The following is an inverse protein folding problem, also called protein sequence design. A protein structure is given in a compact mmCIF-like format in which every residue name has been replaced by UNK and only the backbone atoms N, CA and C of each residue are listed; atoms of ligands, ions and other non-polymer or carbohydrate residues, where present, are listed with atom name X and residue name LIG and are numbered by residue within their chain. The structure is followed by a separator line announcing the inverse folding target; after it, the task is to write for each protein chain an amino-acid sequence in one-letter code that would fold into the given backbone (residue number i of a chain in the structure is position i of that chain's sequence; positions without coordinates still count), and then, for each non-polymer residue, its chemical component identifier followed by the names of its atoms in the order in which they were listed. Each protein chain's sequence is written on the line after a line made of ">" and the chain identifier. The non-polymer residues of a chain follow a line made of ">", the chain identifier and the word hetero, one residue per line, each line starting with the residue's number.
data_IF_030571144677
#
_entry.id   IF_030571144677
#
_cell.length_a   1.000
_cell.length_b   1.000
_cell.length_c   1.000
_cell.angle_alpha   90.00
_cell.angle_beta   90.00
_cell.angle_gamma   90.00
#
_symmetry.space_group_name_H-M   'P 1'
#
loop_
_entity.id
_entity.type
_entity.pdbx_description
1 polymer ?
#
# COMPACT_ATOMS: atom_id res chain seq x y z
N UNK A 1 21.96 -1.59 -7.32
CA UNK A 1 22.75 -2.37 -6.43
C UNK A 1 22.97 -1.90 -5.24
N UNK A 2 22.80 -3.07 -3.65
CA UNK A 2 23.10 -2.36 -2.25
C UNK A 2 23.87 -3.79 -2.24
N UNK A 3 25.03 -3.60 -2.27
CA UNK A 3 26.55 -4.30 -1.66
C UNK A 3 27.23 -3.72 -0.54
N UNK A 4 27.97 -3.87 -0.35
CA UNK A 4 29.26 -3.43 -0.03
C UNK A 4 29.67 -1.81 -0.01
N UNK A 5 29.15 -1.30 -1.19
CA UNK A 5 29.15 0.22 -2.04
C UNK A 5 27.36 -0.01 -2.84
N UNK A 6 27.15 1.08 -3.32
CA UNK A 6 25.84 1.57 -4.05
C UNK A 6 26.51 1.56 -5.72
N UNK A 7 26.09 0.89 -6.02
CA UNK A 7 26.46 0.55 -7.66
C UNK A 7 25.48 0.95 -8.86
N UNK A 8 25.71 1.71 -9.81
CA UNK A 8 24.77 1.71 -11.00
C UNK A 8 25.33 0.83 -11.81
N UNK A 9 24.13 0.31 -12.21
CA UNK A 9 24.28 -0.81 -13.88
C UNK A 9 23.38 -0.59 -14.76
N UNK A 10 23.19 -1.24 -15.46
CA UNK A 10 22.47 -1.27 -16.68
C UNK A 10 21.81 -2.85 -17.03
N UNK A 11 20.53 -2.85 -16.85
CA UNK A 11 19.95 -3.96 -16.67
C UNK A 11 19.99 -4.25 -18.33
N UNK A 12 20.42 -5.64 -18.29
CA UNK A 12 20.31 -6.54 -19.90
C UNK A 12 19.84 -7.54 -19.93
N UNK A 13 19.36 -7.99 -21.26
CA UNK A 13 18.95 -9.39 -21.30
C UNK A 13 19.51 -10.26 -22.02
N UNK A 14 20.19 -11.19 -21.72
CA UNK A 14 20.42 -12.74 -22.80
C UNK A 14 19.43 -12.64 -24.00
N UNK A 15 20.42 -12.56 -24.93
CA UNK A 15 19.62 -13.16 -26.12
C UNK A 15 19.67 -14.31 -26.51
N UNK A 16 18.92 -14.84 -27.08
CA UNK A 16 18.90 -16.54 -28.16
C UNK A 16 19.61 -16.54 -29.50
N UNK A 17 20.37 -17.03 -29.12
CA UNK A 17 20.85 -16.63 -30.84
C UNK A 17 20.66 -15.09 -31.64
N UNK A 18 21.30 -14.58 -30.40
CA UNK A 18 21.07 -12.58 -31.53
C UNK A 18 19.71 -11.99 -31.62
N UNK A 19 18.24 -13.10 -31.02
CA UNK A 19 17.36 -12.90 -31.30
C UNK A 19 16.87 -12.25 -29.55
N UNK A 20 16.22 -11.31 -29.63
CA UNK A 20 14.85 -11.06 -28.54
C UNK A 20 13.77 -12.03 -28.30
N UNK A 21 13.94 -12.53 -27.19
CA UNK A 21 12.72 -13.12 -26.79
C UNK A 21 11.83 -12.32 -26.45
N UNK A 22 10.81 -13.27 -26.28
CA UNK A 22 9.37 -12.90 -26.30
C UNK A 22 8.52 -13.41 -25.10
N UNK A 23 8.96 -14.82 -24.59
CA UNK A 23 9.12 -15.36 -22.95
C UNK A 23 10.31 -14.99 -22.27
N UNK A 24 10.04 -14.02 -21.67
CA UNK A 24 11.57 -13.19 -20.51
C UNK A 24 11.50 -14.54 -19.32
N UNK A 25 12.79 -14.73 -18.66
CA UNK A 25 11.90 -14.50 -17.27
C UNK A 25 13.44 -14.02 -16.21
N UNK A 26 13.16 -14.23 -15.44
CA UNK A 26 14.05 -13.04 -14.34
C UNK A 26 15.33 -13.62 -14.75
N UNK A 27 15.73 -15.36 -14.65
CA UNK A 27 17.11 -15.84 -15.20
C UNK A 27 17.84 -15.41 -16.33
N UNK A 28 16.99 -14.33 -17.63
CA UNK A 28 17.17 -13.90 -18.33
C UNK A 28 17.82 -12.35 -18.34
N UNK A 29 17.75 -12.07 -17.20
CA UNK A 29 18.51 -10.46 -16.94
C UNK A 29 19.61 -10.59 -16.36
N UNK A 30 20.54 -9.59 -16.59
CA UNK A 30 21.52 -9.48 -15.97
C UNK A 30 21.73 -7.99 -15.46
N UNK A 31 22.60 -7.37 -14.73
CA UNK A 31 23.16 -6.02 -14.56
C UNK A 31 24.63 -6.28 -14.78
N UNK A 32 24.67 -5.16 -16.10
CA UNK A 32 26.17 -4.95 -16.07
C UNK A 32 26.22 -3.43 -15.43
N UNK A 33 27.15 -3.29 -14.88
CA UNK A 33 27.78 -2.77 -13.60
C UNK A 33 29.28 -2.17 -14.42
N UNK A 34 29.74 -2.16 -15.42
CA UNK A 34 30.69 -2.59 -15.80
C UNK A 34 32.23 -3.37 -15.47
N UNK A 35 31.91 -3.92 -14.62
CA UNK A 35 32.86 -5.05 -14.11
C UNK A 35 33.67 -6.12 -15.52
N UNK A 36 34.73 -6.31 -15.67
CA UNK A 36 35.84 -7.19 -16.19
C UNK A 36 35.99 -8.42 -15.59
N UNK A 37 35.44 -9.13 -14.75
CA UNK A 37 35.79 -10.19 -13.73
C UNK A 37 34.86 -10.42 -12.81
N UNK A 38 34.82 -11.68 -12.80
CA UNK A 38 33.60 -11.97 -11.73
C UNK A 38 34.16 -11.79 -10.37
N UNK A 39 35.53 -11.66 -10.36
CA UNK A 39 36.30 -11.70 -8.85
C UNK A 39 36.54 -10.32 -8.53
N UNK A 40 36.44 -9.45 -9.47
CA UNK A 40 36.25 -7.87 -9.29
C UNK A 40 34.84 -7.47 -8.55
N UNK A 41 33.86 -8.17 -9.26
CA UNK A 41 32.57 -7.94 -9.02
C UNK A 41 32.23 -8.51 -7.90
N UNK A 42 32.87 -9.70 -7.22
CA UNK A 42 32.50 -10.31 -6.17
C UNK A 42 33.15 -9.33 -4.58
N UNK A 43 34.39 -8.50 -4.85
CA UNK A 43 35.03 -7.41 -3.58
C UNK A 43 33.78 -6.97 -3.38
N UNK A 44 33.06 -6.07 -4.07
CA UNK A 44 31.98 -4.94 -4.51
C UNK A 44 30.33 -5.61 -3.66
N UNK A 45 29.82 -6.83 -4.34
CA UNK A 45 28.42 -7.71 -4.48
C UNK A 45 28.56 -8.49 -3.84
N UNK A 46 27.48 -9.47 -3.37
CA UNK A 46 27.22 -11.08 -3.02
C UNK A 46 26.00 -11.22 -4.01
N UNK A 47 25.89 -12.83 -3.87
CA UNK A 47 24.50 -13.29 -3.72
C UNK A 47 23.93 -12.67 -2.79
N UNK A 48 22.03 -12.46 -2.78
CA UNK A 48 21.38 -11.86 -2.17
C UNK A 48 21.17 -10.42 -1.83
N UNK A 49 22.36 -9.93 -2.34
CA UNK A 49 22.31 -8.22 -2.52
C UNK A 49 21.22 -7.64 -3.48
N UNK A 50 20.68 -6.84 -2.71
CA UNK A 50 19.08 -6.40 -3.27
C UNK A 50 19.86 -5.12 -4.62
N UNK A 51 18.82 -5.27 -5.86
CA UNK A 51 18.71 -4.17 -6.98
C UNK A 51 17.33 -4.24 -7.00
N UNK A 52 17.73 -2.53 -7.13
CA UNK A 52 16.07 -1.79 -7.03
C UNK A 52 16.34 -0.56 -8.51
N UNK A 53 15.42 -1.06 -9.02
CA UNK A 53 15.47 0.53 -10.08
C UNK A 53 16.11 2.08 -9.56
N UNK A 54 16.53 2.80 -10.70
CA UNK A 54 17.21 3.75 -10.44
C UNK A 54 15.97 4.66 -10.34
N UNK A 55 14.61 5.20 -9.82
CA UNK A 55 13.82 6.41 -10.54
C UNK A 55 13.83 7.02 -8.96
N UNK A 56 13.46 8.53 -9.54
CA UNK A 56 13.02 9.29 -8.48
C UNK A 56 11.63 9.91 -8.70
N UNK A 57 10.74 10.34 -8.22
CA UNK A 57 9.71 10.87 -7.75
C UNK A 57 10.28 11.99 -8.58
N UNK A 58 8.81 12.00 -9.86
CA UNK A 58 8.36 12.76 -11.04
C UNK A 58 6.47 13.51 -10.96
N UNK A 59 6.61 14.85 -10.69
CA UNK A 59 5.01 15.37 -10.49
C UNK A 59 4.71 15.32 -12.12
N UNK A 60 3.67 15.25 -12.23
CA UNK A 60 2.68 15.04 -13.56
C UNK A 60 1.84 16.08 -13.77
N UNK A 61 0.59 16.25 -14.75
CA UNK A 61 0.02 16.71 -14.78
C UNK A 61 -1.25 16.53 -13.57
N UNK A 62 -2.49 17.38 -13.58
CA UNK A 62 -3.38 17.15 -12.45
C UNK A 62 -3.42 16.52 -11.11
N UNK A 63 -1.83 17.17 -10.40
CA UNK A 63 -1.60 16.68 -9.39
C UNK A 63 -1.26 15.19 -9.02
N UNK A 64 -0.72 14.50 -9.95
CA UNK A 64 -0.12 12.89 -10.10
C UNK A 64 1.20 12.95 -9.73
N UNK A 65 1.36 11.92 -9.04
CA UNK A 65 3.13 11.73 -9.42
C UNK A 65 3.24 10.65 -9.25
N UNK A 66 4.90 10.23 -10.08
CA UNK A 66 5.43 9.05 -10.54
C UNK A 66 6.63 8.91 -10.19
N UNK A 67 6.45 7.49 -9.50
CA UNK A 67 7.72 7.38 -8.81
C UNK A 67 7.95 5.25 -8.47
N UNK A 68 8.84 4.93 -8.30
CA UNK A 68 9.14 3.62 -7.08
C UNK A 68 8.52 3.64 -6.05
N UNK A 69 7.69 2.32 -5.99
CA UNK A 69 7.56 1.97 -4.85
C UNK A 69 6.50 3.23 -4.01
N UNK A 70 5.68 3.76 -4.55
CA UNK A 70 4.62 4.48 -4.18
C UNK A 70 3.33 3.22 -3.43
N UNK A 71 3.37 1.91 -3.51
CA UNK A 71 3.57 0.75 -2.97
C UNK A 71 4.51 0.30 -2.03
N UNK A 72 4.47 0.57 -0.57
CA UNK A 72 3.29 1.65 0.09
C UNK A 72 3.52 2.45 0.75
N UNK A 73 4.14 3.60 -0.21
CA UNK A 73 4.71 4.64 0.94
C UNK A 73 3.84 5.63 0.65
N UNK A 74 2.52 5.67 0.10
CA UNK A 74 1.67 6.80 0.21
C UNK A 74 0.50 6.44 1.03
N UNK A 75 0.53 4.70 1.49
CA UNK A 75 0.18 4.49 3.12
C UNK A 75 0.78 5.21 4.20
N UNK A 76 2.26 4.63 4.20
CA UNK A 76 2.97 4.89 5.46
C UNK A 76 2.67 6.67 5.48
N UNK A 77 2.78 7.85 4.11
CA UNK A 77 2.26 9.02 4.73
C UNK A 77 0.99 9.46 5.46
N UNK A 78 0.46 8.98 4.59
CA UNK A 78 -1.39 8.71 5.41
C UNK A 78 -1.26 8.23 6.32
N UNK A 79 -0.60 7.09 7.61
CA UNK A 79 -1.35 6.99 8.50
C UNK A 79 -0.16 8.04 9.60
N UNK A 80 0.87 8.13 9.53
CA UNK A 80 1.35 9.26 9.82
C UNK A 80 0.83 10.58 10.21
N UNK A 81 0.28 11.30 8.60
CA UNK A 81 -0.50 12.22 8.89
C UNK A 81 -1.70 12.39 9.48
N UNK A 82 -2.53 11.31 9.07
CA UNK A 82 -3.50 10.88 10.01
C UNK A 82 -3.54 10.97 11.34
N UNK A 83 -2.82 10.15 11.97
CA UNK A 83 -2.53 10.12 13.59
C UNK A 83 -2.25 12.02 13.57
N UNK A 84 -1.03 12.63 13.39
CA UNK A 84 -1.07 14.16 13.42
C UNK A 84 -2.48 14.61 13.38
N UNK A 85 -3.26 14.86 12.11
CA UNK A 85 -4.53 15.53 12.40
C UNK A 85 -5.61 15.13 13.10
N UNK A 86 -5.56 14.05 13.49
CA UNK A 86 -6.56 12.95 14.72
C UNK A 86 -6.67 13.76 15.14
N UNK A 87 -5.08 13.93 15.73
CA UNK A 87 -4.67 14.94 17.31
C UNK A 87 -5.34 15.52 17.46
N UNK A 88 -4.80 16.35 16.20
CA UNK A 88 -5.07 17.92 16.01
C UNK A 88 -6.58 18.31 16.26
N UNK A 89 -7.64 17.45 15.36
CA UNK A 89 -9.12 17.22 16.18
C UNK A 89 -9.94 16.94 16.97
N UNK A 90 -8.77 16.63 17.90
CA UNK A 90 -9.24 16.10 19.30
C UNK A 90 -9.35 14.81 19.58
N UNK A 91 -9.03 13.56 18.99
CA UNK A 91 -9.03 12.71 19.29
C UNK A 91 -9.27 11.81 20.71
N UNK A 92 -10.53 11.44 21.09
CA UNK A 92 -10.19 10.72 22.64
C UNK A 92 -10.14 9.55 22.69
N UNK A 93 -9.61 8.86 21.69
CA UNK A 93 -9.04 7.72 21.75
C UNK A 93 -7.45 7.37 21.73
N UNK A 94 -6.60 6.48 22.22
CA UNK A 94 -5.44 6.31 21.82
C UNK A 94 -4.93 5.63 20.65
N UNK A 95 -4.40 6.42 19.75
CA UNK A 95 -3.94 6.41 18.36
C UNK A 95 -2.98 5.91 18.17
N UNK A 96 -2.21 4.59 17.38
CA UNK A 96 -1.17 4.05 16.90
C UNK A 96 -1.24 4.14 15.32
N UNK A 97 0.13 4.86 14.91
CA UNK A 97 0.58 4.89 13.85
C UNK A 97 1.31 3.48 13.33
N UNK A 98 1.49 2.64 12.52
CA UNK A 98 2.82 1.54 12.37
C UNK A 98 3.05 1.90 11.33
N UNK A 99 3.59 1.75 10.86
CA UNK A 99 4.70 1.22 9.14
C UNK A 99 5.65 -0.46 9.17
N UNK A 100 4.26 -1.39 8.70
CA UNK A 100 5.02 -2.45 9.39
C UNK A 100 5.72 -2.83 7.77
N UNK A 101 6.91 -3.93 8.34
CA UNK A 101 7.59 -4.49 7.28
C UNK A 101 7.06 -6.23 6.75
N UNK A 102 7.58 -6.61 5.21
CA UNK A 102 6.96 -7.75 4.49
C UNK A 102 5.88 -7.88 4.54
N UNK A 103 4.98 -6.98 4.20
CA UNK A 103 3.76 -6.99 3.92
C UNK A 103 3.25 -7.57 2.15
N UNK A 104 4.21 -7.44 1.47
CA UNK A 104 4.74 -7.78 -0.17
C UNK A 104 5.22 -9.44 0.82
N UNK A 105 5.49 -10.35 1.44
CA UNK A 105 5.92 -11.39 1.53
C UNK A 105 4.85 -12.86 2.72
N UNK A 106 4.70 -12.13 3.49
CA UNK A 106 4.50 -12.97 4.72
C UNK A 106 3.31 -11.97 5.82
N UNK A 107 3.21 -10.09 5.96
CA UNK A 107 2.46 -9.39 6.43
C UNK A 107 3.14 -10.12 8.13
N UNK A 108 3.76 -10.18 8.48
CA UNK A 108 4.01 -10.37 9.42
C UNK A 108 4.86 -9.45 10.83
N UNK A 109 4.88 -7.84 9.72
CA UNK A 109 4.89 -6.49 10.50
C UNK A 109 4.05 -6.36 11.19
N UNK A 110 2.46 -6.74 10.67
CA UNK A 110 1.56 -6.17 11.25
C UNK A 110 0.43 -6.75 12.35
N UNK A 111 0.96 -8.17 12.02
CA UNK A 111 0.76 -9.29 13.46
C UNK A 111 1.56 -9.07 14.50
N UNK A 112 2.72 -8.74 14.38
CA UNK A 112 4.01 -8.46 15.22
C UNK A 112 3.52 -7.03 16.39
N UNK A 113 3.16 -6.20 15.18
CA UNK A 113 2.72 -4.96 16.08
C UNK A 113 1.40 -4.66 16.49
N UNK A 114 0.56 -5.53 15.99
CA UNK A 114 -0.68 -6.06 16.66
C UNK A 114 -0.86 -6.13 18.09
N UNK A 115 0.20 -7.07 17.98
CA UNK A 115 0.74 -7.93 19.04
C UNK A 115 1.02 -7.79 20.25
N UNK A 116 1.98 -6.14 19.91
CA UNK A 116 2.68 -5.42 20.84
C UNK A 116 1.24 -4.39 21.18
N UNK A 117 0.76 -3.36 19.94
CA UNK A 117 0.00 -2.40 20.69
C UNK A 117 -1.02 -3.01 21.57
N UNK A 118 -2.01 -4.38 21.05
CA UNK A 118 -3.22 -5.03 21.62
C UNK A 118 -4.12 -3.76 21.01
N UNK A 119 -4.55 -3.42 19.82
CA UNK A 119 -5.49 -2.27 19.61
C UNK A 119 -7.04 -2.81 19.87
N UNK A 120 -7.74 -2.04 20.26
CA UNK A 120 -9.31 -2.45 19.82
C UNK A 120 -9.42 -2.65 18.35
N UNK A 121 -9.18 -1.95 17.45
CA UNK A 121 -9.06 -2.04 16.65
C UNK A 121 -8.41 -1.57 15.40
N UNK A 122 -8.56 -1.84 14.08
CA UNK A 122 -7.18 -1.48 13.23
C UNK A 122 -7.65 -0.76 11.72
N UNK A 123 -7.07 0.19 11.33
CA UNK A 123 -7.62 -0.04 9.94
C UNK A 123 -6.12 0.39 9.15
N UNK A 124 -6.54 -1.12 8.38
CA UNK A 124 -5.10 -0.84 7.52
C UNK A 124 -5.27 0.10 6.25
N UNK A 125 -3.78 1.00 5.62
CA UNK A 125 -4.18 1.80 4.81
C UNK A 125 -2.70 0.64 3.82
N UNK A 126 -3.69 1.04 2.65
CA UNK A 126 -2.81 0.14 1.58
C UNK A 126 -3.62 0.67 -0.09
N UNK A 127 -2.83 0.57 -1.15
CA UNK A 127 -2.77 0.95 -2.33
C UNK A 127 -3.96 -0.38 -2.66
N UNK A 128 -4.41 0.16 -4.39
CA UNK A 128 -5.62 -0.48 -4.97
C UNK A 128 -5.34 -0.07 -6.72
N UNK A 129 -5.25 -1.56 -6.99
CA UNK A 129 -5.44 -1.03 -8.61
C UNK A 129 -6.60 -0.25 -9.23
N UNK A 130 -5.89 0.81 -10.08
CA UNK A 130 -7.38 1.65 -10.43
C UNK A 130 -7.89 0.61 -11.57
N UNK A 131 -8.66 0.89 -12.36
CA UNK A 131 -9.29 0.41 -13.59
C UNK A 131 -9.84 1.28 -14.68
N UNK A 132 -8.92 2.39 -14.45
CA UNK A 132 -9.56 3.96 -15.40
C UNK A 132 -8.25 3.51 -16.48
N UNK A 133 -7.46 2.91 -17.12
CA UNK A 133 -6.62 2.42 -18.06
C UNK A 133 -6.28 1.08 -18.82
N UNK A 134 -5.81 1.02 -20.04
CA UNK A 134 -5.95 0.13 -20.89
C UNK A 134 -5.23 -1.63 -20.31
N UNK A 135 -6.02 -2.44 -20.23
CA UNK A 135 -5.51 -3.86 -19.51
C UNK A 135 -5.92 -4.13 -18.08
N UNK A 136 -6.41 -3.10 -17.49
CA UNK A 136 -7.37 -3.58 -16.23
C UNK A 136 -8.80 -3.90 -16.11
N UNK A 137 -9.29 -4.76 -16.57
CA UNK A 137 -10.87 -4.92 -16.92
C UNK A 137 -11.55 -4.66 -15.64
N UNK A 138 -12.70 -3.58 -15.57
CA UNK A 138 -13.22 -3.20 -14.27
C UNK A 138 -14.07 -4.32 -13.71
N UNK A 139 -14.54 -5.89 -14.26
CA UNK A 139 -15.33 -6.75 -13.46
C UNK A 139 -14.32 -7.83 -13.00
N UNK A 140 -12.73 -7.56 -13.04
CA UNK A 140 -11.65 -8.28 -11.98
C UNK A 140 -11.49 -7.10 -10.70
N UNK A 141 -11.04 -5.81 -11.05
CA UNK A 141 -11.02 -5.30 -10.13
C UNK A 141 -11.38 -3.96 -9.35
N UNK A 142 -13.22 -4.01 -9.63
CA UNK A 142 -14.02 -2.84 -9.71
C UNK A 142 -14.01 -1.86 -10.44
N UNK A 143 -14.84 -0.98 -10.30
CA UNK A 143 -14.28 0.59 -10.85
C UNK A 143 -13.95 1.10 -10.12
N UNK A 144 -12.34 1.14 -9.79
CA UNK A 144 -11.71 2.39 -9.29
C UNK A 144 -10.75 3.34 -10.13
N UNK A 145 -11.11 4.62 -9.83
CA UNK A 145 -10.44 5.49 -10.38
C UNK A 145 -9.29 6.28 -9.94
N UNK A 146 -8.33 6.97 -10.66
CA UNK A 146 -7.73 7.67 -10.15
C UNK A 146 -8.15 9.09 -9.98
N UNK A 147 -7.34 9.76 -9.13
CA UNK A 147 -8.51 11.10 -8.41
C UNK A 147 -10.19 11.11 -8.17
N UNK A 148 -10.47 9.78 -8.38
CA UNK A 148 -11.86 9.23 -7.20
C UNK A 148 -12.02 9.09 -5.91
N UNK A 149 -10.99 9.54 -5.21
CA UNK A 149 -10.80 9.62 -3.86
C UNK A 149 -10.89 8.41 -3.09
N UNK A 150 -10.19 7.96 -2.20
CA UNK A 150 -10.26 6.84 -1.71
C UNK A 150 -11.05 5.79 -1.85
N UNK A 151 -10.67 4.58 -1.46
CA UNK A 151 -11.97 3.45 -1.50
C UNK A 151 -12.06 2.37 -0.52
N UNK A 152 -13.11 2.27 -0.04
CA UNK A 152 -13.18 1.19 1.23
C UNK A 152 -13.32 0.14 0.85
N UNK A 153 -12.73 -0.62 1.43
CA UNK A 153 -12.95 -2.64 1.26
C UNK A 153 -13.90 -2.98 1.83
N UNK A 154 -14.92 -3.66 0.75
CA UNK A 154 -15.57 -4.62 1.28
C UNK A 154 -15.66 -6.12 1.32
N UNK A 155 -16.17 -6.58 2.33
CA UNK A 155 -15.61 -8.06 2.07
C UNK A 155 -15.60 -9.15 3.41
N UNK A 156 -15.21 -9.82 3.24
CA UNK A 156 -15.71 -11.03 4.69
C UNK A 156 -14.21 -10.69 5.89
N UNK A 157 -13.59 -10.45 5.38
CA UNK A 157 -12.43 -10.00 6.55
C UNK A 157 -12.68 -8.47 6.98
N UNK A 158 -13.43 -7.60 6.53
CA UNK A 158 -13.94 -6.19 6.63
C UNK A 158 -14.90 -6.27 7.87
N UNK A 159 -14.59 -5.12 8.94
CA UNK A 159 -15.67 -5.12 9.88
C UNK A 159 -16.67 -3.51 9.45
N UNK A 160 -18.16 -4.47 9.29
CA UNK A 160 -19.09 -3.36 8.83
C UNK A 160 -19.40 -2.51 9.88
N UNK A 161 -19.25 -2.52 11.52
CA UNK A 161 -19.09 -1.19 12.26
C UNK A 161 -17.98 -0.16 11.53
N UNK A 162 -16.67 -0.64 11.16
CA UNK A 162 -15.77 0.05 10.87
C UNK A 162 -16.13 0.98 9.72
N UNK A 163 -16.21 0.05 8.44
CA UNK A 163 -17.17 0.11 7.12
C UNK A 163 -17.61 1.82 7.52
N UNK A 164 -18.97 1.75 8.11
CA UNK A 164 -20.19 2.54 8.32
C UNK A 164 -19.85 3.52 9.15
N UNK A 165 -18.63 3.27 10.02
CA UNK A 165 -18.10 4.61 10.88
C UNK A 165 -16.91 5.64 9.76
N UNK A 166 -16.14 5.00 8.69
CA UNK A 166 -15.89 5.46 7.53
C UNK A 166 -16.22 6.19 6.62
N UNK A 167 -17.43 5.28 6.45
CA UNK A 167 -18.55 5.98 5.18
C UNK A 167 -19.24 7.28 6.15
N UNK A 168 -19.84 7.47 7.43
CA UNK A 168 -19.91 8.55 8.20
C UNK A 168 -19.15 9.73 7.96
N UNK A 169 -17.38 9.15 8.40
CA UNK A 169 -16.65 10.29 8.85
C UNK A 169 -16.59 10.66 7.02
N UNK A 170 -16.12 10.28 6.18
CA UNK A 170 -16.19 10.86 4.77
C UNK A 170 -17.55 11.44 4.18
N UNK A 171 -19.14 11.03 4.82
CA UNK A 171 -19.75 11.73 3.95
C UNK A 171 -19.68 13.05 5.26
N UNK A 172 -19.56 13.72 6.23
CA UNK A 172 -19.21 14.03 6.96
C UNK A 172 -18.06 15.60 6.38
N UNK A 173 -17.39 15.16 5.69
CA UNK A 173 -16.66 15.91 4.96
C UNK A 173 -16.97 16.06 3.48
N UNK A 174 -17.91 15.59 3.38
CA UNK A 174 -18.19 15.74 1.63
C UNK A 174 -17.12 14.99 0.30
N UNK A 175 -16.22 13.94 0.57
CA UNK A 175 -15.16 13.46 0.44
C UNK A 175 -16.54 12.04 -0.09
N UNK A 176 -16.06 11.57 -1.85
CA UNK A 176 -16.63 10.87 -2.26
C UNK A 176 -15.81 9.31 -1.77
N UNK A 177 -16.03 8.30 -1.49
CA UNK A 177 -15.38 6.63 -1.63
C UNK A 177 -16.36 5.66 -2.74
N UNK A 178 -14.90 5.24 -2.99
CA UNK A 178 -14.88 4.22 -4.02
C UNK A 178 -14.69 3.12 -3.32
N UNK A 179 -15.32 1.65 -4.00
CA UNK A 179 -15.93 0.90 -3.05
C UNK A 179 -14.82 -0.34 -3.83
N UNK A 180 -14.00 -1.04 -2.87
CA UNK A 180 -12.96 -2.28 -3.84
C UNK A 180 -13.68 -3.53 -2.70
N UNK A 181 -14.36 -4.36 -3.69
CA UNK A 181 -15.00 -5.67 -3.33
C UNK A 181 -14.06 -7.02 -3.47
N UNK A 182 -14.07 -7.31 -2.50
CA UNK A 182 -13.03 -8.91 -2.42
C UNK A 182 -13.82 -9.82 -1.38
N UNK A 183 -14.23 -10.91 -1.72
CA UNK A 183 -14.99 -11.52 -1.18
C UNK A 183 -14.01 -12.93 -0.07
N UNK A 184 -12.95 -12.79 -0.58
CA UNK A 184 -11.96 -13.57 0.24
C UNK A 184 -11.00 -12.74 1.27
N UNK A 185 -9.55 -13.46 1.44
CA UNK A 185 -8.69 -12.56 1.42
C UNK A 185 -8.47 -11.37 0.83
N UNK A 186 -7.41 -10.27 0.98
CA UNK A 186 -7.80 -8.92 1.04
C UNK A 186 -6.38 -8.65 -0.25
N UNK A 187 -5.75 -9.33 0.83
CA UNK A 187 -3.98 -9.10 0.06
C UNK A 187 -3.57 -8.26 0.80
N UNK A 188 -3.43 -7.88 1.99
CA UNK A 188 -3.02 -6.89 2.68
C UNK A 188 -2.50 -7.18 4.04
N UNK A 189 -2.04 -6.43 4.46
CA UNK A 189 -1.95 -6.26 6.39
C UNK A 189 -3.44 -6.76 6.96
N UNK A 190 -4.15 -6.49 6.47
CA UNK A 190 -5.74 -6.35 7.45
C UNK A 190 -6.06 -7.84 7.80
N UNK A 191 -5.13 -8.88 6.76
CA UNK A 191 -5.33 -10.27 6.63
C UNK A 191 -4.93 -10.72 8.10
N UNK A 192 -3.88 -10.51 8.18
CA UNK A 192 -3.18 -10.62 9.57
C UNK A 192 -3.55 -10.25 10.61
N UNK A 193 -3.41 -8.41 10.91
CA UNK A 193 -4.31 -8.03 11.46
C UNK A 193 -5.46 -8.93 12.21
N UNK A 194 -6.66 -9.06 11.40
CA UNK A 194 -8.07 -9.61 11.49
C UNK A 194 -7.56 -10.92 12.44
N UNK A 195 -6.83 -11.80 12.19
CA UNK A 195 -6.47 -13.02 12.82
C UNK A 195 -5.56 -13.10 14.02
N UNK A 196 -5.34 -11.45 14.76
CA UNK A 196 -4.50 -11.14 15.66
C UNK A 196 -5.39 -11.39 16.97
N UNK A 197 -4.96 -12.07 18.10
CA UNK A 197 -5.47 -12.56 19.35
C UNK A 197 -6.67 -13.42 19.21
N UNK A 198 -7.91 -12.74 19.67
CA UNK A 198 -9.36 -13.72 19.43
C UNK A 198 -9.75 -12.82 18.23
N UNK A 199 -9.26 -12.70 17.35
CA UNK A 199 -10.05 -11.68 16.20
C UNK A 199 -9.99 -10.34 16.27
N UNK A 200 -9.26 -9.78 15.62
CA UNK A 200 -9.23 -8.14 15.53
C UNK A 200 -10.14 -7.73 14.49
N UNK A 201 -11.17 -6.59 15.11
CA UNK A 201 -12.38 -5.54 14.10
C UNK A 201 -11.07 -5.11 13.22
N UNK A 202 -11.13 -5.36 11.93
CA UNK A 202 -10.45 -4.91 10.87
C UNK A 202 -11.19 -4.38 9.41
N UNK A 203 -10.61 -3.30 8.98
CA UNK A 203 -11.41 -2.79 7.60
C UNK A 203 -9.76 -2.25 6.97
N UNK A 204 -10.01 -2.12 5.46
CA UNK A 204 -8.55 -1.25 4.76
C UNK A 204 -9.59 -0.42 3.59
N UNK A 205 -8.78 1.02 3.78
CA UNK A 205 -8.66 2.25 3.23
C UNK A 205 -7.44 2.05 2.52
N UNK A 206 -7.92 2.17 0.77
CA UNK A 206 -7.13 2.28 -0.62
C UNK A 206 -6.70 3.59 -1.14
N UNK A 207 -6.08 3.51 -1.24
CA UNK A 207 -5.24 4.57 -2.09
C UNK A 207 -5.64 4.59 -3.46
N UNK A 208 -5.97 4.87 -4.56
CA UNK A 208 -6.37 4.39 -6.19
C UNK A 208 -4.33 4.39 -6.28
N UNK A 209 -4.15 3.43 -7.37
CA UNK A 209 -2.83 3.64 -7.92
C UNK A 209 -3.13 3.01 -9.13
N UNK A 210 -2.18 3.55 -10.15
CA UNK A 210 -1.77 2.59 -11.37
C UNK A 210 -0.16 1.87 -11.32
N UNK A 211 -0.31 0.90 -11.98
CA UNK A 211 1.05 0.56 -12.52
C UNK A 211 1.74 -0.42 -11.40
N UNK A 212 0.76 -0.68 -9.83
CA UNK A 212 1.32 -1.21 -8.80
C UNK A 212 1.97 -2.42 -9.65
N UNK A 213 3.00 -2.72 -8.54
CA UNK A 213 4.03 -3.37 -8.82
C UNK A 213 5.10 -3.47 -10.00
N UNK A 214 4.83 -2.25 -10.53
CA UNK A 214 6.06 -1.51 -11.49
C UNK A 214 7.12 -1.19 -11.49
N UNK A 215 8.16 -1.18 -12.08
CA UNK A 215 8.99 0.37 -11.87
C UNK A 215 9.06 1.41 -11.55
N UNK A 216 7.70 1.91 -12.22
CA UNK A 216 7.11 3.42 -11.65
C UNK A 216 5.41 3.01 -11.44
N UNK A 217 5.06 3.34 -10.24
CA UNK A 217 4.04 3.93 -10.18
C UNK A 217 3.18 5.16 -10.31
N UNK A 218 1.70 5.69 -10.46
CA UNK A 218 0.92 6.67 -10.41
C UNK A 218 -0.23 6.59 -9.10
N UNK A 219 0.01 7.91 -8.79
CA UNK A 219 -0.28 8.03 -7.46
C UNK A 219 -1.39 9.54 -7.77
N UNK A 220 -2.20 9.93 -7.30
CA UNK A 220 -2.99 10.93 -6.98
C UNK A 220 -2.70 11.48 -5.68
N UNK A 221 -1.97 13.05 -5.29
CA UNK A 221 -1.66 13.52 -4.38
C UNK A 221 -3.40 13.86 -3.80
N UNK A 222 -4.32 13.91 -4.62
CA UNK A 222 -5.68 14.34 -4.21
C UNK A 222 -6.55 13.39 -3.37
N UNK A 223 -6.16 11.79 -4.10
CA UNK A 223 -6.69 11.05 -3.40
C UNK A 223 -5.84 10.55 -1.94
N UNK A 224 -4.97 10.88 -2.23
CA UNK A 224 -3.91 10.36 -0.86
C UNK A 224 -4.38 11.54 0.34
N UNK A 225 -4.32 12.86 -0.25
CA UNK A 225 -4.89 13.53 0.92
C UNK A 225 -5.99 13.64 1.40
N UNK A 226 -7.07 13.03 0.93
CA UNK A 226 -8.38 12.98 1.07
C UNK A 226 -8.25 11.83 1.87
N UNK A 227 -7.57 11.25 1.79
CA UNK A 227 -7.58 9.50 2.60
C UNK A 227 -7.10 9.86 4.13
N UNK A 228 -5.86 10.83 4.15
CA UNK A 228 -5.83 11.14 5.21
C UNK A 228 -6.50 12.08 6.22
N UNK A 229 -7.90 12.94 5.46
CA UNK A 229 -8.78 13.53 6.15
C UNK A 229 -9.89 12.27 6.42
N UNK A 230 -10.35 11.63 5.75
CA UNK A 230 -11.28 10.65 5.84
C UNK A 230 -11.06 9.79 7.03
N UNK A 231 -9.61 9.45 6.90
CA UNK A 231 -8.92 8.49 8.35
C UNK A 231 -8.92 9.44 9.29
N UNK A 232 -8.24 10.62 9.71
CA UNK A 232 -8.32 11.44 10.78
C UNK A 232 -9.67 11.75 11.19
N UNK A 233 -10.88 12.15 10.52
CA UNK A 233 -12.21 12.32 10.73
C UNK A 233 -12.59 11.31 11.38
N UNK A 234 -12.30 9.99 10.99
CA UNK A 234 -12.53 8.84 11.66
C UNK A 234 -12.40 8.50 12.79
N UNK A 235 -10.74 8.79 13.05
CA UNK A 235 -10.35 8.61 14.25
C UNK A 235 -10.99 9.52 14.83
N UNK A 236 -10.71 10.98 15.00
CA UNK A 236 -11.41 12.04 15.55
C UNK A 236 -12.76 11.92 16.22
N UNK A 237 -13.41 11.11 15.96
CA UNK A 237 -14.88 10.87 15.98
C UNK A 237 -15.44 9.36 16.75
N UNK A 238 -14.39 8.87 16.96
CA UNK A 238 -14.35 7.30 17.95
C UNK A 238 -13.99 7.98 19.29
N UNK A 239 -14.97 7.01 19.85
CA UNK A 239 -15.22 7.84 21.62
C UNK A 239 -15.39 6.23 22.19
N UNK A 240 -15.21 6.08 23.88
CA UNK A 240 -15.34 4.93 24.77
C UNK A 240 -16.80 4.43 24.26
N UNK A 241 -17.73 4.62 23.58
CA UNK A 241 -18.94 4.48 23.31
C UNK A 241 -18.95 3.55 21.65
N UNK A 242 -17.72 3.76 20.94
CA UNK A 242 -18.16 2.64 20.16
C UNK A 242 -17.80 1.55 20.25
N UNK A 243 -18.94 0.64 19.53
CA UNK A 243 -18.96 -0.67 19.51
C UNK A 243 -18.23 -1.22 17.78
N UNK A 244 -17.63 -2.15 18.16
CA UNK A 244 -16.84 -2.62 16.71
C UNK A 244 -17.66 -4.27 16.61
N UNK A 245 -18.38 -4.71 17.53
CA UNK A 245 -19.28 -6.29 17.76
C UNK A 245 -20.11 -5.71 16.05
N UNK A 246 -20.00 -6.58 15.64
CA UNK A 246 -21.02 -6.71 14.25
C UNK A 246 -22.28 -7.22 14.10
N UNK A 247 -22.50 -7.65 15.94
CA UNK A 247 -23.76 -8.77 16.25
C UNK A 247 -24.37 -7.54 17.35
N UNK A 248 -23.92 -6.50 17.54
CA UNK A 248 -25.20 -5.42 18.66
C UNK A 248 -25.44 -4.21 17.36
N UNK A 249 -26.48 -4.36 17.46
CA UNK A 249 -27.41 -3.18 17.05
C UNK A 249 -27.18 -1.55 17.34
#
# INVERSE_FOLDING_TARGET
>A
MLGRKRLTGVMGLLLRNGEVRTDIELTDLYIDCGFTSRAEALELVAPGDFVTYSYAVDELENDCIAGRGLDNRLGAYTVLHALLRAREKGAKVGVFAATTTGEETTMRGAFHAAGRVRPTLAVAVDVIHTSDFSGMPPQRFGRIKLGGGPALAKGSVCSAPLNRALEEAAGRLGIPLQYAVTPGVMGTDADKLNQTGVGLPVTTLFIPLRYMHSPSEVGSLADVEQTVEVLAEFLAALDEHFDPDPFRD
#
